data_IF_564691727132
#
_entry.id   IF_564691727132
#
_cell.length_a   1.000
_cell.length_b   1.000
_cell.length_c   1.000
_cell.angle_alpha   90.00
_cell.angle_beta   90.00
_cell.angle_gamma   90.00
#
_symmetry.space_group_name_H-M   'P 1'
#
loop_
_entity.id
_entity.type
_entity.pdbx_description
1 polymer ?
#
# COMPACT_ATOMS: atom_id res chain seq x y z
N UNK A 1 -0.74 12.39 8.43
CA UNK A 1 -2.27 11.01 8.86
C UNK A 1 -1.45 10.74 10.53
N UNK A 2 -2.34 10.14 10.96
CA UNK A 2 -1.56 9.74 12.27
C UNK A 2 -0.82 7.94 12.14
N UNK A 3 -0.02 8.04 12.61
CA UNK A 3 0.48 6.53 12.91
C UNK A 3 -0.18 5.38 13.21
N UNK A 4 -0.84 4.17 12.67
CA UNK A 4 -1.97 3.71 12.51
C UNK A 4 -2.07 2.64 12.07
N UNK A 5 -3.26 1.55 12.09
CA UNK A 5 -4.01 0.91 11.22
C UNK A 5 -5.36 1.46 10.49
N UNK A 6 -5.37 1.31 9.42
CA UNK A 6 -6.56 1.72 8.65
C UNK A 6 -6.97 0.93 7.43
N UNK A 7 -8.39 0.62 7.48
CA UNK A 7 -9.38 -0.46 6.28
C UNK A 7 -8.87 0.94 5.22
N UNK A 8 -8.53 0.38 4.08
CA UNK A 8 -7.95 0.78 2.96
C UNK A 8 -9.10 0.61 1.88
N UNK A 9 -9.21 0.93 0.41
CA UNK A 9 -8.99 0.21 -0.70
C UNK A 9 -8.11 -0.21 -1.37
N UNK A 10 -7.57 -0.97 -1.53
CA UNK A 10 -6.31 -1.67 -2.31
C UNK A 10 -6.94 -2.32 -3.37
N UNK A 11 -6.18 -1.56 -4.74
CA UNK A 11 -6.28 -2.06 -5.92
C UNK A 11 -4.46 -2.57 -6.65
N UNK A 12 -5.09 -4.36 -6.18
CA UNK A 12 -3.77 -4.70 -6.96
C UNK A 12 -3.56 -4.71 -8.16
N UNK A 13 -2.18 -4.82 -8.54
CA UNK A 13 -1.92 -5.10 -10.52
C UNK A 13 -0.64 -5.89 -10.28
N UNK A 14 -0.13 -7.15 -11.04
CA UNK A 14 0.58 -7.43 -12.02
C UNK A 14 0.72 -7.34 -13.03
N UNK A 15 2.06 -6.75 -13.22
CA UNK A 15 2.37 -6.52 -14.72
C UNK A 15 2.91 -7.22 -15.62
N UNK A 16 3.36 -8.48 -15.72
CA UNK A 16 3.61 -9.66 -16.04
C UNK A 16 2.62 -10.54 -16.46
N UNK A 17 1.23 -10.60 -15.81
CA UNK A 17 -0.07 -11.26 -16.42
C UNK A 17 -1.29 -10.43 -16.50
N UNK A 18 -1.21 -9.28 -16.63
CA UNK A 18 -2.38 -8.27 -16.79
C UNK A 18 -3.40 -8.46 -15.46
N UNK A 19 -2.99 -9.36 -14.53
CA UNK A 19 -4.27 -9.48 -12.99
C UNK A 19 -4.30 -8.42 -12.56
N UNK A 20 -5.33 -7.97 -12.28
CA UNK A 20 -5.65 -7.00 -11.38
C UNK A 20 -7.23 -7.51 -10.34
N UNK A 21 -7.22 -6.98 -9.37
CA UNK A 21 -7.49 -7.71 -8.29
C UNK A 21 -8.37 -6.06 -7.51
N UNK A 22 -9.63 -5.92 -6.58
CA UNK A 22 -9.32 -5.09 -5.74
C UNK A 22 -10.23 -5.93 -4.31
N UNK A 23 -9.72 -5.16 -3.37
CA UNK A 23 -9.68 -5.77 -1.83
C UNK A 23 -9.80 -4.74 -1.00
N UNK A 24 -10.52 -4.71 0.02
CA UNK A 24 -10.65 -3.83 1.31
C UNK A 24 -9.76 -4.52 2.21
N UNK A 25 -8.85 -3.86 2.56
CA UNK A 25 -7.61 -4.25 3.85
C UNK A 25 -7.00 -3.51 4.74
N UNK A 26 -6.40 -4.33 6.18
CA UNK A 26 -5.77 -3.67 6.93
C UNK A 26 -4.68 -3.06 6.45
N UNK A 27 -4.39 -1.99 6.31
CA UNK A 27 -2.86 -1.08 6.07
C UNK A 27 -2.87 -0.74 7.38
N UNK A 28 -0.86 -0.78 7.53
CA UNK A 28 -0.40 0.05 8.65
C UNK A 28 0.30 1.21 7.67
N UNK A 29 -0.32 2.59 8.01
CA UNK A 29 0.85 3.66 7.96
C UNK A 29 1.63 4.27 9.38
N UNK A 30 2.79 4.29 8.80
CA UNK A 30 3.81 4.94 9.88
C UNK A 30 4.64 6.00 8.99
N UNK A 31 4.81 7.19 9.74
CA UNK A 31 5.99 8.26 9.24
C UNK A 31 5.20 8.61 7.79
N UNK A 32 3.53 8.89 7.75
CA UNK A 32 3.18 9.35 6.21
C UNK A 32 3.19 8.60 5.39
N UNK A 33 3.48 7.03 5.68
CA UNK A 33 3.98 5.97 4.87
C UNK A 33 3.26 4.42 5.18
N UNK A 34 2.84 4.17 3.74
CA UNK A 34 2.11 2.58 3.99
C UNK A 34 3.40 1.68 4.18
N UNK A 35 3.63 0.94 5.13
CA UNK A 35 4.15 0.49 5.75
C UNK A 35 4.39 -1.49 5.57
N UNK A 36 2.90 -1.41 6.18
CA UNK A 36 2.09 -3.22 5.64
C UNK A 36 1.19 -2.63 5.01
N UNK A 37 0.67 -4.29 4.45
CA UNK A 37 -0.65 -4.35 3.63
C UNK A 37 -0.99 -5.82 4.30
N UNK A 38 -2.10 -6.04 4.80
CA UNK A 38 -2.34 -7.52 5.67
C UNK A 38 -3.64 -7.76 4.44
N UNK A 39 -3.41 -9.07 4.23
CA UNK A 39 -4.44 -10.18 3.48
C UNK A 39 -4.82 -10.75 4.16
N UNK A 40 -4.88 -10.75 5.69
CA UNK A 40 -5.39 -11.89 6.83
C UNK A 40 -4.74 -13.48 7.02
N UNK A 41 -4.26 -13.51 6.00
CA UNK A 41 -3.30 -15.08 5.81
C UNK A 41 -1.68 -14.76 5.53
N UNK A 42 -1.15 -13.23 5.56
CA UNK A 42 -0.10 -12.61 5.59
C UNK A 42 0.29 -11.03 5.16
N UNK A 43 1.26 -10.89 4.91
CA UNK A 43 0.95 -9.36 4.73
C UNK A 43 2.57 -9.12 4.01
N UNK A 44 2.66 -8.08 3.22
CA UNK A 44 3.25 -7.28 2.52
C UNK A 44 3.74 -6.03 3.15
N UNK A 45 5.58 -5.91 3.30
CA UNK A 45 5.59 -5.08 4.56
C UNK A 45 7.21 -4.49 4.34
N UNK A 46 7.24 -2.98 4.30
CA UNK A 46 8.53 -2.59 4.32
C UNK A 46 9.83 -2.99 5.02
N UNK A 47 10.46 -2.82 4.82
CA UNK A 47 12.39 -3.55 5.70
C UNK A 47 12.51 -5.13 5.86
N UNK A 48 12.64 -5.93 6.32
CA UNK A 48 13.59 -6.88 6.25
C UNK A 48 12.42 -8.33 6.45
N UNK A 49 12.49 -8.79 5.27
CA UNK A 49 11.52 -9.67 5.36
C UNK A 49 12.26 -10.97 5.33
N UNK A 50 11.87 -11.95 5.24
CA UNK A 50 11.90 -13.58 5.36
C UNK A 50 11.84 -14.12 3.82
N UNK A 51 11.14 -13.10 3.32
CA UNK A 51 9.97 -13.95 2.02
C UNK A 51 10.90 -13.73 0.27
N UNK A 52 12.19 -12.85 0.55
CA UNK A 52 12.68 -12.65 -0.67
C UNK A 52 12.45 -11.88 -1.67
N UNK A 53 11.26 -10.49 -1.11
CA UNK A 53 10.40 -9.61 -1.73
C UNK A 53 11.38 -8.07 -1.42
N UNK A 54 11.37 -7.25 -2.04
CA UNK A 54 11.76 -5.81 -2.26
C UNK A 54 10.62 -5.13 -1.91
N UNK A 55 10.23 -4.18 -0.73
CA UNK A 55 9.76 -2.60 -0.93
C UNK A 55 9.62 -2.05 -1.00
N UNK A 56 8.68 -1.10 -2.06
CA UNK A 56 9.12 0.41 -2.21
C UNK A 56 7.80 1.26 -2.24
N UNK A 57 8.32 2.24 -2.32
CA UNK A 57 6.97 3.21 -2.81
C UNK A 57 6.22 3.52 -1.21
N UNK A 58 4.81 3.26 -1.24
CA UNK A 58 4.17 3.56 0.03
C UNK A 58 3.75 4.89 0.85
N UNK A 59 4.48 6.02 0.26
CA UNK A 59 4.95 7.13 0.58
C UNK A 59 3.40 8.32 0.46
N UNK A 60 2.72 8.45 0.91
CA UNK A 60 1.21 9.11 1.22
C UNK A 60 1.17 10.27 0.20
N UNK A 61 0.19 10.38 -0.49
CA UNK A 61 -0.07 11.58 -1.23
C UNK A 61 -1.82 12.48 -0.14
N UNK A 62 -1.28 13.38 0.15
CA UNK A 62 -2.90 13.94 1.17
C UNK A 62 -3.08 14.65 0.08
N UNK A 63 -4.65 14.47 0.32
CA UNK A 63 -5.61 15.64 -0.31
C UNK A 63 -6.42 16.47 0.36
N UNK A 64 -6.56 17.86 0.65
CA UNK A 64 -7.26 18.66 1.01
C UNK A 64 -8.54 19.42 0.49
N UNK A 65 -9.62 19.70 1.18
CA UNK A 65 -10.36 20.60 0.67
C UNK A 65 -9.66 22.17 0.51
N UNK A 66 -10.67 22.86 0.23
CA UNK A 66 -10.31 24.13 0.43
C UNK A 66 -10.04 25.05 1.29
N UNK A 67 -10.86 24.39 2.46
CA UNK A 67 -10.16 24.69 3.96
C UNK A 67 -8.54 24.25 4.65
N UNK A 68 -8.50 23.12 3.40
CA UNK A 68 -7.45 22.54 4.27
C UNK A 68 -7.10 21.19 5.01
N UNK A 69 -8.59 21.05 5.16
CA UNK A 69 -8.59 19.79 5.73
C UNK A 69 -8.30 18.34 5.17
N UNK A 70 -7.60 17.42 5.63
CA UNK A 70 -7.61 15.87 4.78
C UNK A 70 -8.41 15.72 4.94
N UNK A 71 -9.17 15.08 3.49
CA UNK A 71 -10.21 14.43 2.97
C UNK A 71 -10.19 13.35 2.17
N UNK A 72 -8.66 13.03 1.86
CA UNK A 72 -8.06 11.25 1.79
C UNK A 72 -6.85 11.84 1.59
N UNK A 73 -6.22 10.06 1.25
CA UNK A 73 -4.81 9.45 0.87
C UNK A 73 -4.74 8.35 0.00
N UNK A 74 -3.76 8.94 -1.05
CA UNK A 74 -3.11 7.66 -1.49
C UNK A 74 -2.19 7.75 -1.85
N UNK A 75 -1.79 6.01 -2.54
CA UNK A 75 -0.16 5.89 -2.54
C UNK A 75 0.08 4.62 -3.49
N UNK A 76 1.06 4.18 -4.15
CA UNK A 76 1.10 3.37 -4.91
C UNK A 76 2.32 2.51 -3.86
N UNK A 77 1.95 1.09 -3.48
CA UNK A 77 3.24 0.48 -3.29
C UNK A 77 3.57 -0.79 -4.07
N UNK A 78 5.18 -1.24 -3.96
CA UNK A 78 5.56 -1.85 -5.32
C UNK A 78 6.15 -2.61 -4.91
N UNK A 79 5.67 -4.53 -4.95
CA UNK A 79 6.42 -4.84 -4.20
C UNK A 79 7.74 -6.09 -5.69
N UNK A 80 8.84 -6.15 -5.59
CA UNK A 80 9.19 -6.91 -6.31
C UNK A 80 10.03 -8.06 -5.75
N UNK A 81 9.26 -9.52 -6.63
CA UNK A 81 9.73 -10.46 -6.03
C UNK A 81 10.01 -11.95 -7.19
N UNK A 82 10.13 -12.39 -7.16
CA UNK A 82 10.55 -13.95 -8.37
C UNK A 82 10.58 -12.87 -9.74
N UNK A 83 11.79 -11.92 -9.37
CA UNK A 83 12.06 -11.32 -10.99
C UNK A 83 10.58 -10.38 -11.18
N UNK A 84 9.70 -9.97 -10.54
CA UNK A 84 8.38 -9.72 -11.27
C UNK A 84 7.91 -8.76 -9.95
N UNK A 85 7.39 -6.92 -10.85
CA UNK A 85 7.13 -6.07 -9.83
C UNK A 85 5.17 -6.73 -9.94
N UNK A 86 5.04 -6.30 -8.80
CA UNK A 86 3.57 -6.18 -7.93
C UNK A 86 3.36 -4.78 -7.63
N UNK A 87 1.99 -4.53 -8.08
CA UNK A 87 1.67 -3.09 -7.43
C UNK A 87 0.45 -3.13 -6.57
N UNK A 88 0.30 -2.63 -5.88
CA UNK A 88 -0.54 -1.50 -4.79
C UNK A 88 -1.31 -0.40 -4.73
N UNK A 89 -2.14 -0.01 -5.50
CA UNK A 89 -2.48 1.18 -5.60
C UNK A 89 -3.71 0.97 -3.88
N UNK A 90 -3.46 2.23 -3.32
CA UNK A 90 -4.07 2.45 -2.22
C UNK A 90 -4.89 4.03 -1.78
N UNK A 91 -6.17 3.62 -1.62
CA UNK A 91 -7.16 4.92 -1.21
C UNK A 91 -7.43 4.69 0.28
N UNK A 92 -7.00 5.99 1.23
CA UNK A 92 -7.47 6.39 2.26
C UNK A 92 -8.27 7.38 2.32
#
# INVERSE_FOLDING_TARGET
MEDDWYEADVTYSNSNTGTKSKYTLVIRVFDDRVVEINFGNGSVHAGQNNNGYTYSGGDLTFYQNKQGKIIGADTTVRVYRNGRYEYYYVEL
#
